data_IF_143210661620
#
_entry.id   IF_143210661620
#
_cell.length_a   1.000
_cell.length_b   1.000
_cell.length_c   1.000
_cell.angle_alpha   90.00
_cell.angle_beta   90.00
_cell.angle_gamma   90.00
#
_symmetry.space_group_name_H-M   'P 1'
#
loop_
_entity.id
_entity.type
_entity.pdbx_description
1 polymer ?
#
# COMPACT_ATOMS: atom_id res chain seq x y z
N UNK A 1 -0.20 8.03 -21.43
CA UNK A 1 0.68 6.92 -21.01
C UNK A 1 -0.09 5.45 -20.79
N UNK A 2 0.78 4.62 -21.41
CA UNK A 2 -0.05 3.56 -21.40
C UNK A 2 0.61 2.22 -20.22
N UNK A 3 0.50 1.69 -19.06
CA UNK A 3 1.55 1.17 -18.24
C UNK A 3 0.86 -0.08 -18.60
N UNK A 4 0.33 -1.13 -19.50
CA UNK A 4 0.14 -2.48 -20.30
C UNK A 4 0.87 -2.72 -21.19
N UNK A 5 1.94 -1.23 -21.98
CA UNK A 5 2.73 -1.18 -22.46
C UNK A 5 3.97 -1.44 -22.42
N UNK A 6 5.24 -2.07 -22.48
CA UNK A 6 4.56 -3.21 -23.63
C UNK A 6 4.56 -4.47 -23.47
N UNK A 7 3.59 -4.71 -22.34
CA UNK A 7 3.83 -6.16 -21.48
C UNK A 7 2.45 -7.13 -21.75
N UNK A 8 1.72 -6.18 -22.56
CA UNK A 8 0.29 -6.44 -22.58
C UNK A 8 -0.98 -6.71 -21.47
N UNK A 9 -0.25 -6.40 -20.30
CA UNK A 9 -1.40 -6.07 -19.51
C UNK A 9 -0.64 -5.51 -18.03
N UNK A 10 -1.46 -5.05 -17.13
CA UNK A 10 -1.33 -4.33 -15.84
C UNK A 10 -0.41 -5.00 -15.01
N UNK A 11 -0.97 -6.48 -14.46
CA UNK A 11 -0.41 -7.07 -13.92
C UNK A 11 1.74 -7.37 -14.14
N UNK A 12 1.24 -7.94 -15.87
CA UNK A 12 2.57 -8.08 -15.90
C UNK A 12 3.54 -6.73 -16.25
N UNK A 13 3.42 -5.58 -16.26
CA UNK A 13 3.96 -4.67 -16.10
C UNK A 13 4.55 -4.60 -14.28
N UNK A 14 4.11 -5.39 -13.57
CA UNK A 14 4.42 -5.03 -11.97
C UNK A 14 5.44 -6.32 -12.25
N UNK A 15 5.80 -7.69 -12.32
CA UNK A 15 6.16 -8.80 -12.16
C UNK A 15 7.45 -8.62 -11.35
N UNK A 16 8.25 -7.29 -11.94
CA UNK A 16 9.77 -7.29 -11.55
C UNK A 16 9.61 -6.58 -10.25
N UNK A 17 8.00 -6.17 -9.43
CA UNK A 17 7.92 -5.66 -8.05
C UNK A 17 7.77 -6.10 -6.93
N UNK A 18 8.49 -7.42 -6.76
CA UNK A 18 8.21 -8.26 -5.72
C UNK A 18 8.98 -7.86 -4.66
N UNK A 19 10.38 -6.99 -4.50
CA UNK A 19 10.85 -6.39 -3.80
C UNK A 19 10.27 -4.88 -3.12
N UNK A 20 9.44 -4.42 -3.88
CA UNK A 20 8.13 -3.15 -3.82
C UNK A 20 7.01 -3.11 -3.11
N UNK A 21 7.14 -2.11 -1.70
CA UNK A 21 5.99 -2.41 -0.70
C UNK A 21 4.90 -1.25 -1.77
N UNK A 22 4.21 -1.70 -1.95
CA UNK A 22 3.21 -0.47 -2.43
C UNK A 22 1.96 -0.01 -1.12
N UNK A 23 1.79 1.60 -1.05
CA UNK A 23 0.39 2.03 -0.65
C UNK A 23 0.24 2.44 -1.32
N UNK A 24 -1.51 2.21 -1.69
CA UNK A 24 -2.38 3.01 -2.64
C UNK A 24 -3.50 3.01 -1.98
N UNK A 25 -3.90 4.75 -2.04
CA UNK A 25 -4.97 5.31 -1.00
C UNK A 25 -5.20 6.12 -2.28
N UNK A 26 -7.10 6.01 -2.16
CA UNK A 26 -8.26 6.77 -2.95
C UNK A 26 -8.75 7.37 -1.98
N UNK A 27 -10.17 8.59 -2.39
CA UNK A 27 -10.53 9.35 -1.69
C UNK A 27 -11.81 9.10 -2.51
N UNK A 28 -13.17 8.52 -2.18
CA UNK A 28 -14.18 8.08 -2.73
C UNK A 28 -15.33 8.96 -3.44
N UNK A 29 -14.93 10.70 -3.03
CA UNK A 29 -15.19 11.79 -3.80
C UNK A 29 -14.26 12.11 -4.84
N UNK A 30 -13.29 11.42 -4.97
CA UNK A 30 -12.63 12.35 -6.02
C UNK A 30 -13.26 11.82 -7.66
N UNK A 31 -13.62 12.46 -8.34
CA UNK A 31 -13.78 12.68 -9.73
C UNK A 31 -12.86 12.68 -10.51
N UNK A 32 -11.49 13.28 -10.27
CA UNK A 32 -10.06 13.40 -11.30
C UNK A 32 -10.25 11.82 -11.48
N UNK A 33 -9.37 11.06 -10.39
CA UNK A 33 -9.14 9.98 -9.96
C UNK A 33 -9.91 8.75 -9.61
N UNK A 34 -11.05 8.41 -9.99
CA UNK A 34 -12.20 7.71 -8.75
C UNK A 34 -11.60 6.59 -8.33
N UNK A 35 -12.10 6.24 -7.35
CA UNK A 35 -11.36 4.86 -6.85
C UNK A 35 -11.33 3.77 -7.44
N UNK A 36 -12.39 3.24 -8.78
CA UNK A 36 -12.45 1.81 -9.54
C UNK A 36 -11.29 2.01 -10.58
N UNK A 37 -10.26 3.06 -10.29
CA UNK A 37 -8.81 3.48 -11.49
C UNK A 37 -7.73 2.42 -10.15
N UNK A 38 -7.84 3.23 -8.87
CA UNK A 38 -7.19 2.37 -7.63
C UNK A 38 -7.36 1.00 -7.49
N UNK A 39 -8.86 0.39 -7.52
CA UNK A 39 -8.87 -1.13 -7.57
C UNK A 39 -8.63 -1.89 -8.42
N UNK A 40 -8.37 -1.11 -10.00
CA UNK A 40 -7.88 -1.86 -10.71
C UNK A 40 -6.25 -1.98 -10.87
N UNK A 41 -5.69 -0.99 -10.44
CA UNK A 41 -3.99 -1.06 -10.14
C UNK A 41 -3.83 -2.03 -8.73
N UNK A 42 -4.34 -1.63 -7.69
CA UNK A 42 -4.26 -3.29 -7.01
C UNK A 42 -4.45 -4.21 -7.28
N UNK A 43 -5.39 -4.65 -7.73
CA UNK A 43 -5.72 -5.71 -8.58
C UNK A 43 -5.44 -6.46 -9.43
N UNK A 44 -3.96 -5.23 -10.01
CA UNK A 44 -3.15 -5.81 -10.72
C UNK A 44 -1.75 -6.02 -10.09
N UNK A 45 -1.38 -5.58 -8.80
CA UNK A 45 -0.06 -5.53 -7.98
C UNK A 45 -0.65 -6.98 -7.20
N UNK A 46 -1.72 -7.29 -6.89
CA UNK A 46 -2.05 -8.43 -6.34
C UNK A 46 -1.91 -9.77 -7.39
N UNK A 47 -2.16 -9.66 -8.39
CA UNK A 47 -2.13 -10.70 -9.54
C UNK A 47 -0.43 -10.90 -9.81
N UNK A 48 0.53 -9.82 -9.58
CA UNK A 48 1.36 -9.44 -9.34
C UNK A 48 2.48 -10.04 -8.91
N UNK A 49 1.53 -10.82 -7.15
CA UNK A 49 2.27 -10.95 -6.31
C UNK A 49 3.23 -9.99 -5.14
N UNK A 50 2.80 -8.95 -5.43
CA UNK A 50 3.46 -7.97 -5.01
C UNK A 50 2.64 -7.24 -3.63
N UNK A 51 3.28 -6.77 -2.47
CA UNK A 51 2.56 -6.37 -1.54
C UNK A 51 2.32 -4.64 -1.57
N UNK A 52 0.78 -5.02 -1.61
CA UNK A 52 0.23 -4.17 -1.56
C UNK A 52 -0.84 -3.77 -0.63
N UNK A 53 -0.85 -2.53 0.49
CA UNK A 53 -2.04 -2.04 1.08
C UNK A 53 -2.64 -1.19 0.28
N UNK A 54 -4.36 -1.30 0.52
CA UNK A 54 -4.96 -0.50 -0.27
C UNK A 54 -5.88 0.07 1.19
N UNK A 55 -6.23 1.24 0.70
CA UNK A 55 -7.29 2.16 1.56
C UNK A 55 -8.23 3.25 0.39
N UNK A 56 -9.61 3.13 1.08
CA UNK A 56 -10.40 3.54 -0.09
C UNK A 56 -11.30 5.05 0.92
N UNK A 57 -10.21 6.13 1.38
CA UNK A 57 -10.84 7.05 2.32
C UNK A 57 -12.51 7.98 1.88
N UNK A 58 -13.47 7.82 2.80
CA UNK A 58 -14.25 8.66 2.53
C UNK A 58 -13.69 10.35 2.95
N UNK A 59 -13.79 10.54 2.06
CA UNK A 59 -13.70 12.36 2.31
C UNK A 59 -15.44 13.45 1.63
N UNK A 60 -14.72 14.42 1.69
CA UNK A 60 -15.61 15.05 1.42
C UNK A 60 -14.57 16.30 0.23
N UNK A 61 -13.63 16.62 0.48
CA UNK A 61 -12.56 17.52 -0.24
C UNK A 61 -12.03 16.69 -1.73
N UNK A 62 -12.69 16.10 -2.03
CA UNK A 62 -12.36 15.12 -3.31
C UNK A 62 -10.81 14.84 -3.47
N UNK A 63 -10.43 15.33 -4.67
CA UNK A 63 -8.64 15.60 -5.22
C UNK A 63 -7.90 15.88 -4.08
N UNK A 64 -8.40 16.89 -3.77
CA UNK A 64 -7.47 17.61 -2.78
C UNK A 64 -7.16 17.06 -1.27
N UNK A 65 -8.40 16.16 -0.80
CA UNK A 65 -7.84 15.41 -0.01
C UNK A 65 -6.73 14.76 0.35
N UNK A 66 -5.58 14.57 0.14
CA UNK A 66 -4.34 14.07 0.15
C UNK A 66 -3.86 15.52 1.22
N UNK A 67 -4.21 16.96 0.20
CA UNK A 67 -3.69 17.98 1.10
C UNK A 67 -4.13 18.24 2.28
N UNK A 68 -5.60 18.27 2.45
CA UNK A 68 -6.30 18.81 3.27
C UNK A 68 -6.50 17.87 4.50
N UNK A 69 -6.87 16.34 4.64
CA UNK A 69 -7.07 15.47 5.48
C UNK A 69 -5.45 15.18 6.16
N UNK A 70 -4.91 16.57 6.20
CA UNK A 70 -3.44 16.35 7.32
C UNK A 70 -3.40 15.43 8.23
N UNK A 71 -3.85 15.00 8.89
CA UNK A 71 -4.38 13.92 10.05
C UNK A 71 -4.65 12.43 9.60
N UNK A 72 -5.49 12.18 8.73
CA UNK A 72 -6.06 11.45 8.30
C UNK A 72 -4.47 10.36 7.60
N UNK A 73 -4.05 11.52 6.93
CA UNK A 73 -2.93 11.40 6.21
C UNK A 73 -1.17 10.77 6.83
N UNK A 74 -0.93 11.81 7.66
CA UNK A 74 -0.31 11.57 8.22
C UNK A 74 -0.21 10.30 9.53
N UNK A 75 -1.60 9.63 9.83
CA UNK A 75 -1.65 8.57 10.19
C UNK A 75 -1.49 7.27 9.93
N UNK A 76 -2.12 7.36 8.22
CA UNK A 76 -2.06 6.41 7.35
C UNK A 76 -0.59 6.08 6.77
N UNK A 77 -0.08 7.18 6.57
CA UNK A 77 1.37 6.88 5.67
C UNK A 77 2.11 6.53 6.99
N UNK A 78 2.36 7.05 8.21
CA UNK A 78 3.21 6.81 9.27
C UNK A 78 2.34 5.07 9.98
N UNK A 79 1.49 4.88 9.89
CA UNK A 79 1.38 3.55 9.95
C UNK A 79 1.98 2.36 8.91
N UNK A 80 1.63 2.66 7.51
CA UNK A 80 2.54 2.22 6.74
C UNK A 80 4.13 2.04 6.63
N UNK A 81 4.97 3.08 6.93
CA UNK A 81 6.03 3.07 7.06
C UNK A 81 6.37 2.42 8.07
N UNK A 82 6.26 2.62 9.39
CA UNK A 82 6.49 1.92 10.51
C UNK A 82 6.03 0.30 10.43
N UNK A 83 5.31 -0.26 9.59
CA UNK A 83 5.06 -2.05 9.14
C UNK A 83 6.83 -1.50 8.20
N UNK A 84 6.46 -1.12 7.28
CA UNK A 84 8.31 -1.24 6.56
C UNK A 84 9.25 -1.51 7.35
N UNK A 85 9.48 0.01 8.70
CA UNK A 85 10.53 -0.59 9.52
C UNK A 85 11.25 -1.84 10.13
N UNK A 86 9.37 -2.17 10.74
CA UNK A 86 9.97 -3.31 11.76
C UNK A 86 9.81 -4.45 10.55
N UNK A 87 9.37 -4.74 9.22
CA UNK A 87 9.57 -5.72 8.23
C UNK A 87 10.70 -5.61 7.95
N UNK A 88 11.44 -5.05 7.41
CA UNK A 88 12.91 -4.68 6.67
C UNK A 88 13.93 -4.37 7.06
N UNK A 89 13.47 -3.81 9.02
CA UNK A 89 14.09 -3.92 9.73
C UNK A 89 15.17 -2.56 9.45
N UNK A 90 14.60 -1.61 8.68
CA UNK A 90 15.63 -0.30 8.79
C UNK A 90 16.03 0.45 10.24
N UNK A 91 16.67 1.09 10.16
CA UNK A 91 17.55 1.67 10.64
C UNK A 91 16.45 2.70 10.85
N UNK A 92 16.31 3.26 11.99
CA UNK A 92 15.43 4.38 12.67
C UNK A 92 16.29 5.45 12.20
N UNK A 93 16.28 6.94 11.90
CA UNK A 93 17.20 7.80 12.03
C UNK A 93 17.06 8.71 13.66
N UNK A 94 17.90 9.25 14.06
CA UNK A 94 18.36 9.69 15.23
C UNK A 94 17.03 10.40 15.48
N UNK A 95 16.24 10.23 16.64
CA UNK A 95 15.67 10.77 17.69
C UNK A 95 13.62 10.03 16.79
N UNK A 96 14.05 9.34 15.76
CA UNK A 96 12.62 8.81 15.26
C UNK A 96 12.15 8.08 16.33
N UNK A 97 11.11 8.49 17.04
CA UNK A 97 10.13 7.25 18.06
C UNK A 97 9.22 6.53 16.72
N UNK A 98 8.78 5.52 16.74
CA UNK A 98 7.50 4.62 15.70
C UNK A 98 6.95 4.73 16.60
N UNK A 99 5.42 4.64 15.95
CA UNK A 99 4.30 5.20 16.75
C UNK A 99 3.54 3.56 17.59
N UNK A 100 3.40 3.30 18.06
CA UNK A 100 2.69 2.53 18.98
C UNK A 100 1.29 2.49 18.29
N UNK A 101 1.19 1.63 17.81
CA UNK A 101 0.19 0.49 17.28
C UNK A 101 -1.41 0.36 18.06
N UNK A 102 -2.47 0.92 17.35
CA UNK A 102 -3.37 0.21 18.29
C UNK A 102 -3.68 -0.87 18.19
N UNK A 103 -4.15 -2.01 19.55
CA UNK A 103 -4.21 -2.75 19.52
C UNK A 103 -4.87 -3.76 18.42
N UNK A 104 -4.51 -4.64 18.16
CA UNK A 104 -4.43 -6.20 17.17
C UNK A 104 -5.90 -6.07 16.87
N UNK A 105 -6.50 -6.25 15.74
CA UNK A 105 -7.79 -6.57 15.46
C UNK A 105 -7.51 -7.77 15.77
N UNK A 106 -8.61 -8.46 17.20
CA UNK A 106 -7.50 -9.89 17.42
C UNK A 106 -9.14 -10.74 15.92
N UNK A 107 -7.94 -11.20 14.45
CA UNK A 107 -8.91 -12.03 14.15
C UNK A 107 -8.19 -11.76 12.26
N UNK A 108 -7.48 -10.61 12.53
CA UNK A 108 -6.11 -10.72 10.99
C UNK A 108 -5.26 -11.61 11.14
N UNK A 109 -5.36 -13.03 10.57
CA UNK A 109 -4.24 -13.34 10.42
C UNK A 109 -3.12 -12.74 9.31
N UNK A 110 -2.37 -12.45 9.86
CA UNK A 110 -0.77 -12.24 8.48
C UNK A 110 -0.33 -13.61 7.77
N UNK A 111 -1.59 -12.98 6.15
CA UNK A 111 -1.01 -14.18 5.38
C UNK A 111 0.04 -13.83 5.01
N UNK A 112 1.53 -14.57 5.39
CA UNK A 112 2.83 -14.90 5.42
C UNK A 112 3.24 -16.43 4.94
N UNK A 113 2.61 -16.98 3.68
CA UNK A 113 3.52 -18.01 3.04
C UNK A 113 4.76 -17.94 2.62
N UNK A 114 5.59 -17.79 3.70
CA UNK A 114 7.24 -17.66 2.98
C UNK A 114 7.64 -19.59 2.50
N UNK A 115 6.80 -19.25 1.12
CA UNK A 115 8.23 -20.69 0.51
C UNK A 115 9.33 -20.08 0.18
N UNK A 116 10.49 -20.65 1.50
CA UNK A 116 11.50 -20.34 1.25
C UNK A 116 12.07 -21.12 2.60
N UNK A 117 12.10 -22.42 2.27
CA UNK A 117 12.73 -23.48 3.36
C UNK A 117 12.53 -24.37 2.83
N UNK A 118 12.66 -25.49 2.18
CA UNK A 118 12.37 -26.99 1.35
C UNK A 118 13.32 -27.17 -0.13
N UNK A 119 14.94 -26.58 0.09
CA UNK A 119 15.40 -27.71 -0.99
C UNK A 119 17.33 -27.47 0.07
N UNK A 120 17.23 -28.41 0.97
CA UNK A 120 18.24 -29.19 1.50
C UNK A 120 17.94 -30.88 0.88
#
# INVERSE_FOLDING_TARGET
FDLTQPTGSLAAAFVGSLNVKFLVISFTSDWLYPSYHSKQLVSALTAANVDVTYLDVRSSWGHDAFLLEVETMTNLLGSFLDRLVREEQVAAPAGYAPRALPAPIIGAQPNRTRLADSLA
#
